data_IF_424876849137
#
_entry.id   IF_424876849137
#
_cell.length_a   1.000
_cell.length_b   1.000
_cell.length_c   1.000
_cell.angle_alpha   90.00
_cell.angle_beta   90.00
_cell.angle_gamma   90.00
#
_symmetry.space_group_name_H-M   'P 1'
#
loop_
_entity.id
_entity.type
_entity.pdbx_description
1 polymer ?
#
# COMPACT_ATOMS: atom_id res chain seq x y z
N UNK A 1 27.84 84.54 -22.50
CA UNK A 1 28.62 84.22 -21.47
C UNK A 1 27.50 83.14 -20.64
N UNK A 2 27.93 82.18 -19.99
CA UNK A 2 29.11 81.03 -20.28
C UNK A 2 29.17 80.06 -19.47
N UNK A 3 29.49 78.98 -19.75
CA UNK A 3 30.17 78.12 -18.55
C UNK A 3 29.07 77.16 -18.30
N UNK A 4 28.54 75.74 -18.22
CA UNK A 4 29.48 74.59 -17.07
C UNK A 4 28.23 73.90 -16.46
N UNK A 5 28.03 73.12 -16.48
CA UNK A 5 28.69 72.04 -15.76
C UNK A 5 28.32 71.20 -14.65
N UNK A 6 28.07 69.65 -14.45
CA UNK A 6 28.49 69.02 -13.55
C UNK A 6 27.67 68.62 -12.31
N UNK A 7 27.23 67.59 -12.19
CA UNK A 7 26.99 66.16 -11.07
C UNK A 7 26.55 66.01 -9.30
N UNK A 8 26.05 65.15 -9.16
CA UNK A 8 26.48 63.86 -7.86
C UNK A 8 25.10 63.29 -8.43
N UNK A 9 25.58 61.66 -8.82
CA UNK A 9 25.73 60.80 -8.12
C UNK A 9 24.93 60.04 -7.49
N UNK A 10 24.73 59.15 -7.30
CA UNK A 10 23.84 58.39 -6.67
C UNK A 10 23.50 56.76 -7.48
N UNK A 11 24.83 56.35 -7.03
CA UNK A 11 25.62 54.62 -6.87
C UNK A 11 24.33 53.72 -6.14
N UNK A 12 24.13 52.73 -6.46
CA UNK A 12 23.95 51.45 -5.86
C UNK A 12 24.10 49.89 -6.33
N UNK A 13 25.31 49.57 -6.76
CA UNK A 13 25.80 48.41 -7.17
C UNK A 13 25.04 47.69 -5.97
N UNK A 14 24.19 46.48 -6.73
CA UNK A 14 24.73 44.64 -5.81
C UNK A 14 24.57 43.83 -6.63
N UNK A 15 25.78 43.08 -6.27
CA UNK A 15 25.98 42.02 -7.30
C UNK A 15 25.02 40.80 -7.44
N UNK A 16 25.31 40.41 -8.58
CA UNK A 16 24.63 38.79 -9.41
C UNK A 16 25.78 38.07 -9.15
N UNK A 17 25.74 37.06 -7.50
CA UNK A 17 26.89 36.22 -7.31
C UNK A 17 26.36 34.79 -8.22
N UNK A 18 27.40 34.41 -8.77
CA UNK A 18 27.50 32.93 -9.44
C UNK A 18 26.83 32.20 -8.61
N UNK A 19 25.97 30.72 -8.17
CA UNK A 19 26.22 29.91 -7.99
C UNK A 19 26.82 28.74 -8.78
N UNK A 20 28.10 28.07 -7.51
CA UNK A 20 28.99 27.38 -8.24
C UNK A 20 28.46 26.43 -8.90
N UNK A 21 28.66 25.35 -10.16
CA UNK A 21 28.22 24.09 -10.99
C UNK A 21 28.60 23.33 -10.08
N UNK A 22 28.16 22.03 -9.93
CA UNK A 22 28.51 20.40 -9.34
C UNK A 22 29.27 19.49 -9.68
N UNK A 23 30.56 20.49 -10.63
CA UNK A 23 31.91 20.16 -10.81
C UNK A 23 32.57 19.96 -10.14
N UNK A 24 32.72 21.08 -9.64
CA UNK A 24 33.93 21.76 -8.04
C UNK A 24 33.91 20.81 -6.86
N UNK A 25 33.36 19.60 -6.12
CA UNK A 25 33.06 19.46 -5.26
C UNK A 25 33.00 17.49 -5.12
N UNK A 26 34.20 17.20 -6.50
CA UNK A 26 34.60 16.29 -6.97
C UNK A 26 36.08 15.88 -6.40
N UNK A 27 36.90 17.08 -5.59
CA UNK A 27 38.05 16.86 -5.65
C UNK A 27 38.70 17.25 -4.36
N UNK A 28 38.06 16.94 -3.15
CA UNK A 28 38.61 17.36 -2.03
C UNK A 28 38.43 15.95 -0.89
N UNK A 29 38.28 15.29 -1.37
CA UNK A 29 38.66 14.05 -0.50
C UNK A 29 39.69 13.22 -0.71
N UNK A 30 41.19 13.54 -0.89
CA UNK A 30 42.49 12.72 -0.36
C UNK A 30 43.19 13.60 -0.21
N UNK A 31 44.08 12.97 0.97
CA UNK A 31 45.13 13.52 2.14
C UNK A 31 45.11 14.20 3.71
N UNK A 32 45.29 13.41 4.43
CA UNK A 32 45.86 13.63 5.68
C UNK A 32 45.49 12.91 6.42
N UNK A 33 46.79 12.09 7.13
CA UNK A 33 47.50 11.26 8.31
C UNK A 33 47.21 11.75 9.58
N UNK A 34 47.47 12.13 10.55
CA UNK A 34 48.12 11.97 11.52
C UNK A 34 48.00 11.17 12.59
N UNK A 35 49.60 10.20 13.12
CA UNK A 35 50.03 9.74 14.31
C UNK A 35 49.56 10.13 15.45
N UNK A 36 49.79 8.98 16.26
CA UNK A 36 50.19 8.60 17.71
C UNK A 36 50.11 9.65 19.06
N UNK A 37 50.14 10.09 19.93
CA UNK A 37 51.13 9.13 21.29
C UNK A 37 50.18 8.98 22.60
N UNK A 38 50.55 8.50 23.65
CA UNK A 38 50.11 7.98 24.67
C UNK A 38 49.77 8.60 25.58
N UNK A 39 48.94 7.94 26.90
CA UNK A 39 49.83 7.65 28.31
C UNK A 39 48.99 7.72 29.50
N UNK A 40 48.72 6.31 30.56
CA UNK A 40 48.89 6.28 31.90
C UNK A 40 47.32 5.63 32.06
N UNK A 41 47.47 3.90 32.63
CA UNK A 41 47.55 2.99 33.70
C UNK A 41 46.89 3.77 34.79
N UNK A 42 46.86 2.51 35.52
CA UNK A 42 47.28 0.90 35.92
C UNK A 42 45.97 0.56 36.52
N UNK A 43 46.13 -0.72 37.21
CA UNK A 43 45.94 -1.59 38.90
C UNK A 43 44.50 -2.60 38.65
N UNK A 44 44.71 -4.01 38.09
CA UNK A 44 44.12 -4.94 38.66
C UNK A 44 44.32 -4.86 40.00
N UNK A 45 43.22 -7.09 40.72
CA UNK A 45 43.31 -7.61 39.80
C UNK A 45 42.16 -8.82 40.56
N UNK A 46 42.14 -10.03 39.93
CA UNK A 46 41.74 -11.56 40.48
C UNK A 46 40.49 -12.11 40.80
N UNK A 47 40.26 -13.30 40.13
CA UNK A 47 39.81 -14.15 40.26
C UNK A 47 38.23 -14.45 39.64
N UNK A 48 37.72 -16.00 38.75
CA UNK A 48 38.60 -17.47 38.65
C UNK A 48 37.99 -18.04 37.90
N UNK A 49 38.61 -19.26 37.13
CA UNK A 49 38.87 -20.29 36.68
C UNK A 49 37.12 -20.88 36.32
N UNK A 50 37.18 -21.25 34.73
CA UNK A 50 36.46 -22.43 34.13
C UNK A 50 36.15 -22.12 33.08
N UNK A 51 35.55 -23.60 32.41
CA UNK A 51 36.74 -24.42 31.33
C UNK A 51 35.32 -24.12 29.89
N UNK A 52 36.06 -23.77 28.79
CA UNK A 52 35.75 -23.80 27.39
C UNK A 52 34.84 -25.29 26.77
N UNK A 53 33.70 -24.80 25.91
CA UNK A 53 33.32 -25.81 25.16
C UNK A 53 32.49 -25.00 24.09
N UNK A 54 32.45 -24.88 22.75
CA UNK A 54 32.85 -24.89 21.56
C UNK A 54 31.30 -25.18 21.13
N UNK A 55 30.26 -24.01 20.72
CA UNK A 55 28.98 -23.99 20.49
C UNK A 55 29.30 -24.14 18.62
N UNK A 56 28.55 -26.01 18.91
CA UNK A 56 28.39 -26.17 16.99
C UNK A 56 26.78 -25.59 17.35
N UNK A 57 26.13 -25.14 15.81
CA UNK A 57 24.82 -25.21 15.60
C UNK A 57 23.76 -26.51 15.01
N UNK A 58 23.17 -26.77 15.92
CA UNK A 58 22.04 -27.55 16.07
C UNK A 58 21.50 -27.66 14.86
N UNK A 59 21.63 -28.84 14.04
CA UNK A 59 21.66 -29.24 12.86
C UNK A 59 19.76 -29.57 12.61
N UNK A 60 19.15 -29.07 11.26
CA UNK A 60 18.12 -29.26 10.92
C UNK A 60 17.34 -30.77 11.17
N UNK A 61 18.01 -31.88 11.45
CA UNK A 61 17.68 -33.29 12.34
C UNK A 61 16.75 -33.76 13.09
N UNK A 62 17.01 -32.85 14.31
CA UNK A 62 16.18 -33.38 15.57
C UNK A 62 14.78 -32.55 15.28
N UNK A 63 14.34 -31.55 14.41
CA UNK A 63 13.06 -30.87 14.29
C UNK A 63 12.67 -32.11 13.69
N UNK A 64 13.26 -33.11 12.24
CA UNK A 64 12.62 -33.97 11.76
C UNK A 64 11.94 -34.78 12.67
N UNK A 65 12.88 -35.32 13.17
CA UNK A 65 12.85 -36.64 14.50
C UNK A 65 11.51 -36.22 15.40
N UNK A 66 11.47 -35.03 15.68
CA UNK A 66 10.22 -34.62 16.42
C UNK A 66 9.15 -34.33 15.99
N UNK A 67 8.57 -34.16 14.65
CA UNK A 67 7.00 -34.39 13.85
C UNK A 67 6.84 -36.20 13.68
N UNK A 68 8.21 -36.62 13.69
CA UNK A 68 7.40 -38.16 13.63
C UNK A 68 7.65 -39.21 14.89
N UNK A 69 7.93 -38.50 15.98
CA UNK A 69 7.08 -38.95 17.10
C UNK A 69 5.90 -38.96 17.17
N UNK A 70 5.61 -37.76 16.86
CA UNK A 70 3.75 -37.26 16.89
C UNK A 70 2.43 -37.59 16.32
N UNK A 71 2.97 -38.97 15.42
CA UNK A 71 2.36 -39.67 14.40
C UNK A 71 2.58 -41.02 14.78
N UNK A 72 1.37 -41.83 15.32
CA UNK A 72 1.18 -43.29 15.20
C UNK A 72 0.40 -43.86 16.84
N UNK A 73 -0.14 -44.93 16.30
CA UNK A 73 -1.35 -45.23 15.39
C UNK A 73 -2.75 -45.59 15.62
N UNK A 74 -3.13 -45.90 14.69
CA UNK A 74 -5.02 -45.92 14.85
C UNK A 74 -5.19 -46.81 15.72
N UNK A 75 -6.71 -46.23 16.35
CA UNK A 75 -7.20 -47.26 17.33
C UNK A 75 -8.88 -47.45 16.99
N UNK A 76 -9.42 -48.09 16.36
CA UNK A 76 -11.13 -48.47 16.58
C UNK A 76 -11.80 -49.05 17.48
N UNK A 77 -13.12 -48.21 17.02
CA UNK A 77 -14.37 -48.79 17.41
C UNK A 77 -15.17 -47.52 18.55
N UNK A 78 -16.39 -48.06 18.79
CA UNK A 78 -17.68 -48.88 18.10
C UNK A 78 -18.83 -48.16 17.23
N UNK A 79 -19.41 -48.26 16.32
CA UNK A 79 -20.92 -48.14 16.24
C UNK A 79 -21.90 -47.54 17.39
N UNK A 80 -23.20 -46.71 17.58
CA UNK A 80 -23.96 -46.32 17.89
C UNK A 80 -24.30 -45.16 18.74
N UNK A 81 -24.71 -44.04 18.59
CA UNK A 81 -25.85 -43.74 18.82
C UNK A 81 -25.65 -42.20 17.96
N UNK A 82 -27.18 -42.04 17.81
CA UNK A 82 -27.42 -40.93 16.31
C UNK A 82 -27.55 -39.95 16.86
N UNK A 83 -27.49 -38.94 16.35
CA UNK A 83 -27.99 -37.39 16.80
C UNK A 83 -27.74 -36.63 17.74
N UNK A 84 -27.11 -35.61 17.83
CA UNK A 84 -27.32 -34.33 19.08
C UNK A 84 -26.15 -33.47 18.19
N UNK A 85 -25.83 -33.21 17.26
CA UNK A 85 -25.34 -32.11 16.92
C UNK A 85 -25.91 -31.73 15.56
N UNK A 86 -27.16 -30.97 15.38
CA UNK A 86 -27.97 -30.46 14.32
C UNK A 86 -27.82 -28.92 15.06
N UNK A 87 -26.48 -28.39 14.83
CA UNK A 87 -26.78 -26.89 14.84
C UNK A 87 -25.22 -26.35 14.36
N UNK A 88 -25.29 -25.63 13.48
CA UNK A 88 -24.24 -25.00 12.57
C UNK A 88 -23.79 -25.34 11.33
N UNK A 89 -24.27 -26.31 10.64
CA UNK A 89 -23.71 -25.87 9.14
C UNK A 89 -24.82 -25.22 8.03
N UNK A 90 -24.48 -24.33 8.39
CA UNK A 90 -25.53 -22.79 7.91
C UNK A 90 -24.13 -22.01 6.81
N UNK A 91 -22.85 -22.59 6.91
CA UNK A 91 -22.16 -21.75 5.43
C UNK A 91 -22.30 -22.14 4.25
N UNK A 92 -23.28 -21.51 3.72
CA UNK A 92 -23.76 -21.90 2.37
C UNK A 92 -22.50 -21.33 1.83
N UNK A 93 -21.54 -22.21 0.78
CA UNK A 93 -20.87 -22.73 0.70
C UNK A 93 -21.65 -21.44 -1.14
N UNK A 94 -22.12 -20.48 -1.12
CA UNK A 94 -22.86 -20.21 -2.11
C UNK A 94 -22.18 -19.39 -3.10
N UNK A 95 -21.03 -19.21 -4.05
CA UNK A 95 -20.43 -18.31 -4.90
C UNK A 95 -21.57 -17.05 -4.70
N UNK A 96 -19.91 -15.92 -4.03
CA UNK A 96 -21.08 -14.81 -3.84
C UNK A 96 -21.99 -14.82 -4.43
N UNK A 97 -23.24 -14.36 -3.14
CA UNK A 97 -24.14 -14.02 -4.23
C UNK A 97 -24.23 -12.95 -4.93
N UNK A 98 -24.64 -12.61 -6.07
CA UNK A 98 -24.40 -11.54 -6.95
C UNK A 98 -25.58 -10.70 -6.18
N UNK A 99 -25.62 -10.26 -5.35
CA UNK A 99 -25.95 -8.74 -4.63
C UNK A 99 -26.13 -7.47 -5.79
N UNK A 100 -26.69 -7.84 -6.67
CA UNK A 100 -26.91 -7.08 -8.27
C UNK A 100 -26.95 -5.49 -7.19
N UNK A 101 -26.87 -4.69 -7.64
CA UNK A 101 -27.44 -3.51 -7.36
C UNK A 101 -28.69 -3.29 -7.58
N UNK A 102 -29.55 -2.90 -6.61
CA UNK A 102 -31.17 -2.34 -6.94
C UNK A 102 -30.56 -1.43 -7.91
N UNK A 103 -31.67 -1.07 -8.52
CA UNK A 103 -31.86 -0.14 -10.02
C UNK A 103 -31.27 1.12 -9.40
N UNK A 104 -31.79 1.78 -8.10
CA UNK A 104 -31.04 2.92 -8.15
C UNK A 104 -29.49 2.67 -7.53
N UNK A 105 -29.09 1.83 -6.92
CA UNK A 105 -27.87 1.71 -6.87
C UNK A 105 -26.69 1.50 -8.57
N UNK A 106 -27.80 0.90 -8.88
CA UNK A 106 -26.84 0.88 -10.41
C UNK A 106 -26.81 1.97 -10.98
N UNK A 107 -28.09 2.93 -11.07
CA UNK A 107 -27.94 3.67 -11.76
C UNK A 107 -26.85 4.91 -10.84
N UNK A 108 -26.70 4.82 -9.51
CA UNK A 108 -25.64 5.88 -9.21
C UNK A 108 -24.18 5.11 -9.43
N UNK A 109 -24.42 4.03 -9.19
CA UNK A 109 -22.80 3.67 -9.79
C UNK A 109 -22.39 3.74 -11.64
N UNK A 110 -23.73 3.63 -12.25
CA UNK A 110 -23.16 4.30 -13.33
C UNK A 110 -23.06 5.96 -13.67
N UNK A 111 -23.07 6.40 -13.28
CA UNK A 111 -23.26 8.12 -13.17
C UNK A 111 -21.44 8.51 -12.62
N UNK A 112 -21.13 7.70 -11.86
CA UNK A 112 -19.40 7.89 -11.52
C UNK A 112 -18.55 6.74 -12.03
N UNK A 113 -19.02 5.43 -12.73
CA UNK A 113 -18.05 4.47 -13.15
C UNK A 113 -17.22 5.33 -14.15
N UNK A 114 -17.43 6.04 -15.08
CA UNK A 114 -16.84 6.72 -16.15
C UNK A 114 -15.47 7.89 -15.26
N UNK A 115 -15.58 8.26 -14.22
CA UNK A 115 -14.73 8.89 -13.68
C UNK A 115 -13.55 8.52 -13.17
N UNK A 116 -12.79 8.98 -13.40
CA UNK A 116 -10.93 9.17 -13.01
C UNK A 116 -10.88 8.01 -12.05
N UNK A 117 -11.42 9.44 -10.86
CA UNK A 117 -11.01 8.98 -9.51
C UNK A 117 -12.12 9.50 -8.96
N UNK A 118 -12.28 8.20 -7.73
CA UNK A 118 -13.84 8.04 -7.05
C UNK A 118 -13.45 7.97 -5.93
N UNK A 119 -13.80 8.55 -4.50
CA UNK A 119 -14.13 8.35 -3.81
C UNK A 119 -14.83 7.12 -3.31
N UNK A 120 -14.45 6.12 -2.07
CA UNK A 120 -15.80 5.16 -1.82
C UNK A 120 -15.64 5.14 0.06
N UNK A 121 -16.84 5.34 0.09
CA UNK A 121 -17.11 6.05 1.57
C UNK A 121 -17.92 4.88 2.04
N UNK A 122 -17.81 4.26 3.02
CA UNK A 122 -18.98 3.11 3.69
C UNK A 122 -17.64 2.28 4.58
N UNK A 123 -18.99 1.53 5.73
CA UNK A 123 -17.81 0.44 6.47
C UNK A 123 -16.83 -0.25 5.38
N UNK A 124 -15.53 -0.38 6.45
CA UNK A 124 -14.87 -1.69 5.72
C UNK A 124 -15.12 -2.65 6.18
N UNK A 125 -14.38 -3.77 5.11
CA UNK A 125 -14.50 -5.67 5.30
C UNK A 125 -15.61 -5.80 5.52
N UNK A 126 -16.79 -5.60 4.87
CA UNK A 126 -18.18 -5.96 4.26
C UNK A 126 -17.85 -6.29 2.84
N UNK A 127 -19.38 -7.21 2.55
CA UNK A 127 -19.62 -7.88 1.20
C UNK A 127 -20.04 -6.87 -0.06
N UNK A 128 -20.77 -6.02 0.52
CA UNK A 128 -20.80 -4.64 0.13
C UNK A 128 -19.57 -4.14 -0.54
N UNK A 129 -18.71 -3.49 0.30
CA UNK A 129 -17.29 -3.25 0.12
C UNK A 129 -16.31 -3.92 -1.33
N UNK A 130 -16.42 -4.59 -0.92
CA UNK A 130 -15.70 -5.91 -1.96
C UNK A 130 -16.65 -5.91 -3.49
N UNK A 131 -17.99 -5.82 -3.40
CA UNK A 131 -18.82 -5.69 -4.49
C UNK A 131 -18.50 -4.69 -5.26
N UNK A 132 -18.45 -3.96 -4.71
CA UNK A 132 -18.44 -2.49 -5.54
C UNK A 132 -16.80 -2.11 -5.90
N UNK A 133 -15.54 -2.92 -5.17
CA UNK A 133 -14.05 -2.87 -5.73
C UNK A 133 -13.97 -3.78 -6.10
N UNK A 134 -14.80 -4.78 -6.68
CA UNK A 134 -14.79 -6.00 -7.75
C UNK A 134 -15.58 -5.14 -8.91
N UNK A 135 -16.59 -4.60 -8.89
CA UNK A 135 -17.28 -4.09 -10.31
C UNK A 135 -16.32 -2.45 -10.25
N UNK A 136 -15.78 -1.95 -9.45
CA UNK A 136 -14.87 -0.74 -10.18
C UNK A 136 -13.85 -1.05 -10.96
N UNK A 137 -13.29 -2.46 -10.83
CA UNK A 137 -11.73 -3.12 -10.89
C UNK A 137 -12.36 -3.68 -12.68
N UNK A 138 -13.18 -3.93 -12.80
CA UNK A 138 -13.40 -4.60 -13.82
C UNK A 138 -13.89 -3.16 -15.01
N UNK A 139 -12.95 -3.37 -16.22
CA UNK A 139 -13.14 -2.52 -17.85
C UNK A 139 -14.20 -2.24 -18.23
N UNK A 140 -14.65 -1.56 -19.07
CA UNK A 140 -15.48 -1.39 -19.94
C UNK A 140 -15.78 -2.73 -20.99
N UNK A 141 -15.13 -3.23 -21.17
CA UNK A 141 -15.20 -4.09 -21.97
C UNK A 141 -14.57 -5.93 -21.62
N UNK A 142 -14.72 -5.83 -20.54
CA UNK A 142 -14.32 -7.14 -19.41
C UNK A 142 -13.83 -7.49 -19.37
N UNK A 143 -12.62 -6.56 -19.90
CA UNK A 143 -10.94 -6.95 -19.27
C UNK A 143 -10.38 -5.93 -19.00
N UNK A 144 -9.16 -5.81 -17.91
CA UNK A 144 -8.51 -4.80 -17.29
C UNK A 144 -7.23 -5.13 -17.21
N UNK A 145 -6.31 -4.13 -17.22
CA UNK A 145 -4.88 -4.31 -16.18
C UNK A 145 -5.33 -3.47 -14.67
N UNK A 146 -5.53 -5.04 -14.01
CA UNK A 146 -5.51 -4.25 -12.21
C UNK A 146 -4.23 -3.86 -11.30
N UNK A 147 -4.28 -2.68 -11.00
CA UNK A 147 -3.57 -2.54 -9.95
C UNK A 147 -4.04 -2.15 -8.12
N UNK A 148 -3.44 -2.79 -7.48
CA UNK A 148 -4.42 -2.91 -5.90
C UNK A 148 -2.95 -2.32 -5.34
N UNK A 149 -3.52 -1.14 -4.25
CA UNK A 149 -2.74 -0.90 -2.92
C UNK A 149 -2.89 -1.36 -1.95
N UNK A 150 -2.10 -2.24 -1.72
CA UNK A 150 -2.87 -2.81 0.57
C UNK A 150 -1.98 -2.34 1.09
N UNK A 151 -2.73 -1.31 2.69
CA UNK A 151 -1.74 -0.42 3.02
C UNK A 151 -2.41 -1.11 4.81
N UNK A 152 -1.13 -1.74 5.10
CA UNK A 152 -1.43 -2.38 6.76
C UNK A 152 -2.01 -3.37 6.77
N UNK A 153 -2.26 -3.95 5.31
CA UNK A 153 -2.91 -5.20 5.56
C UNK A 153 -2.47 -6.62 5.82
N UNK A 154 -2.89 -7.82 6.35
CA UNK A 154 -2.32 -8.81 6.76
C UNK A 154 -2.28 -9.99 5.29
N UNK A 155 -0.84 -10.63 5.40
CA UNK A 155 -1.12 -11.37 4.06
C UNK A 155 -2.22 -12.18 3.87
N UNK A 156 -2.92 -12.44 4.85
CA UNK A 156 -3.94 -13.50 4.21
C UNK A 156 -5.56 -12.59 3.71
N UNK A 157 -5.49 -11.69 4.43
CA UNK A 157 -6.32 -10.84 4.13
C UNK A 157 -5.89 -10.13 2.64
N UNK A 158 -4.72 -9.78 2.45
CA UNK A 158 -4.45 -9.80 0.69
C UNK A 158 -4.55 -10.81 -0.14
N UNK A 159 -4.41 -11.88 0.11
CA UNK A 159 -4.84 -13.29 -0.35
C UNK A 159 -6.10 -13.10 -1.02
N UNK A 160 -7.43 -12.96 0.17
CA UNK A 160 -8.54 -12.74 0.42
C UNK A 160 -8.83 -11.46 -0.68
N UNK A 161 -8.47 -10.33 -0.63
CA UNK A 161 -8.54 -9.37 -1.31
C UNK A 161 -7.77 -9.55 -3.04
N UNK A 162 -7.01 -10.07 -3.74
CA UNK A 162 -6.23 -10.52 -4.52
C UNK A 162 -7.43 -11.74 -5.26
N UNK A 163 -8.01 -12.75 -4.34
CA UNK A 163 -9.13 -13.82 -4.97
C UNK A 163 -10.07 -13.13 -5.06
N UNK A 164 -10.93 -12.03 -4.45
CA UNK A 164 -11.92 -11.85 -4.31
C UNK A 164 -11.75 -10.70 -5.97
N UNK A 165 -10.84 -9.96 -6.00
CA UNK A 165 -10.79 -9.14 -7.21
C UNK A 165 -10.86 -9.38 -8.17
N UNK A 166 -10.46 -10.55 -8.43
CA UNK A 166 -10.23 -11.66 -9.70
C UNK A 166 -11.40 -12.07 -10.06
N UNK A 167 -12.02 -10.86 -11.02
CA UNK A 167 -13.70 -11.37 -11.64
C UNK A 167 -12.58 -10.45 -13.35
N UNK A 168 -13.42 -11.30 -13.80
CA UNK A 168 -13.21 -10.99 -15.30
C UNK A 168 -11.93 -11.46 -15.96
N UNK A 169 -11.67 -10.90 -17.85
CA UNK A 169 -10.46 -11.22 -18.14
C UNK A 169 -9.21 -10.05 -17.84
N UNK A 170 -8.61 -10.63 -16.40
CA UNK A 170 -7.12 -9.51 -15.99
C UNK A 170 -6.10 -10.18 -16.94
N UNK A 171 -5.85 -8.75 -17.96
CA UNK A 171 -4.21 -8.89 -18.62
C UNK A 171 -2.82 -8.73 -17.96
N UNK A 172 -2.81 -7.86 -17.06
CA UNK A 172 -2.03 -7.91 -16.12
C UNK A 172 -2.36 -7.29 -14.57
N UNK A 173 -1.72 -7.98 -13.03
CA UNK A 173 -2.10 -7.82 -12.12
C UNK A 173 -1.22 -7.69 -11.38
N UNK A 174 -1.26 -6.27 -10.96
CA UNK A 174 -0.46 -6.13 -9.73
C UNK A 174 -0.50 -5.77 -8.56
N UNK A 175 -0.16 -6.09 -7.72
CA UNK A 175 -0.37 -6.00 -5.65
C UNK A 175 1.42 -4.84 -5.38
N UNK A 176 0.52 -3.64 -4.96
CA UNK A 176 1.75 -2.91 -4.00
C UNK A 176 1.13 -3.11 -2.35
N UNK A 177 2.02 -3.96 -1.93
CA UNK A 177 1.48 -3.82 -0.73
C UNK A 177 2.63 -3.39 0.33
N UNK A 178 1.52 -2.08 1.54
CA UNK A 178 2.66 -1.15 2.07
C UNK A 178 2.36 -1.79 3.43
N UNK A 179 3.65 -1.73 4.27
CA UNK A 179 3.55 -2.94 5.29
C UNK A 179 4.74 -2.45 6.57
N UNK A 180 4.34 -1.93 7.53
CA UNK A 180 5.54 -1.51 8.58
C UNK A 180 6.40 -2.81 9.17
N UNK A 181 5.88 -3.79 9.40
CA UNK A 181 6.52 -4.85 9.66
C UNK A 181 6.89 -6.42 8.64
N UNK A 182 8.04 -6.69 9.13
CA UNK A 182 8.82 -7.86 8.64
C UNK A 182 7.68 -8.98 8.28
N UNK A 183 7.44 -8.28 7.03
CA UNK A 183 6.51 -9.61 6.26
C UNK A 183 6.93 -10.85 6.15
N UNK A 184 7.60 -12.09 7.02
CA UNK A 184 7.73 -12.76 7.14
C UNK A 184 6.96 -14.02 6.02
N UNK A 185 5.55 -13.56 6.10
CA UNK A 185 4.49 -14.20 4.68
C UNK A 185 4.68 -13.98 3.89
N UNK A 186 5.56 -14.51 2.48
CA UNK A 186 5.42 -14.41 1.71
C UNK A 186 4.33 -14.88 1.13
N UNK A 187 3.35 -13.90 0.52
CA UNK A 187 1.93 -14.96 -0.75
C UNK A 187 3.23 -15.64 -1.58
N UNK A 188 2.49 -16.79 -1.37
CA UNK A 188 2.99 -17.83 -1.86
C UNK A 188 1.52 -17.78 -3.52
N UNK A 189 1.86 -16.70 -4.25
CA UNK A 189 1.68 -16.31 -5.72
C UNK A 189 1.54 -17.31 -6.91
N UNK A 190 2.66 -18.16 -6.64
CA UNK A 190 3.35 -18.95 -7.71
C UNK A 190 2.47 -19.84 -8.43
N UNK A 191 1.33 -19.69 -8.29
CA UNK A 191 0.35 -20.43 -9.44
C UNK A 191 -0.97 -18.98 -9.70
N UNK A 192 -0.21 -17.76 -9.60
CA UNK A 192 -1.17 -16.85 -10.13
C UNK A 192 -0.42 -15.37 -11.00
N UNK A 193 -0.32 -15.51 -12.03
CA UNK A 193 0.12 -14.11 -12.81
C UNK A 193 -0.05 -13.24 -12.33
N UNK A 194 0.55 -12.79 -10.74
CA UNK A 194 0.42 -11.51 -9.85
C UNK A 194 1.87 -10.82 -9.74
N UNK A 195 2.17 -9.66 -9.86
CA UNK A 195 3.20 -9.14 -9.88
C UNK A 195 3.29 -8.16 -8.59
N UNK A 196 3.65 -8.96 -7.74
CA UNK A 196 3.98 -8.15 -5.86
C UNK A 196 5.20 -7.41 -5.91
N UNK A 197 5.06 -5.63 -5.98
CA UNK A 197 5.68 -5.04 -5.26
C UNK A 197 5.39 -4.63 -3.80
N UNK A 198 7.03 -4.45 -3.31
CA UNK A 198 6.38 -4.48 -1.89
C UNK A 198 7.17 -2.59 -1.55
N UNK A 199 6.75 -2.37 -0.30
CA UNK A 199 6.69 -0.53 0.68
C UNK A 199 6.84 -0.94 2.05
N UNK A 200 8.03 -0.96 2.56
CA UNK A 200 8.57 -1.26 4.12
C UNK A 200 7.70 -0.30 4.89
N UNK A 201 6.93 1.22 4.04
CA UNK A 201 6.26 1.95 5.49
C UNK A 201 5.36 2.69 4.59
N UNK A 202 4.34 2.84 5.24
CA UNK A 202 3.05 3.42 4.56
C UNK A 202 3.08 5.21 4.74
N UNK A 203 4.33 5.68 5.40
CA UNK A 203 4.62 7.12 5.74
C UNK A 203 5.69 7.33 4.18
N UNK A 204 6.17 6.46 3.14
CA UNK A 204 6.89 6.27 2.39
C UNK A 204 6.02 6.90 0.88
N UNK A 205 5.53 7.58 1.02
CA UNK A 205 4.23 8.36 0.01
C UNK A 205 5.21 8.15 -1.14
N UNK A 206 6.58 8.57 -1.12
CA UNK A 206 7.56 8.75 -3.16
C UNK A 206 7.54 7.28 -3.29
N UNK A 207 7.42 6.51 -2.60
CA UNK A 207 7.63 4.71 -3.00
C UNK A 207 6.72 4.89 -3.80
N UNK A 208 5.80 4.95 -2.57
CA UNK A 208 4.06 4.56 -3.35
C UNK A 208 3.55 5.01 -4.34
N UNK A 209 3.69 6.25 -4.99
CA UNK A 209 3.57 6.63 -6.01
C UNK A 209 4.28 6.77 -6.79
N UNK A 210 5.08 6.18 -6.50
CA UNK A 210 6.59 5.83 -7.82
C UNK A 210 5.83 4.47 -8.40
N UNK A 211 5.78 3.35 -7.47
CA UNK A 211 5.18 2.17 -7.79
C UNK A 211 4.23 2.45 -8.47
N UNK A 212 3.01 2.91 -7.68
CA UNK A 212 1.78 2.99 -9.17
C UNK A 212 1.91 3.78 -10.40
N UNK A 213 2.67 4.97 -10.30
CA UNK A 213 2.78 5.98 -11.63
C UNK A 213 3.90 4.48 -12.53
N UNK A 214 4.66 4.17 -12.32
CA UNK A 214 5.53 2.81 -12.96
C UNK A 214 4.72 1.95 -13.30
N UNK A 215 3.62 0.99 -12.70
CA UNK A 215 2.96 0.47 -13.45
C UNK A 215 2.25 0.54 -14.44
N UNK A 216 1.28 1.81 -14.01
CA UNK A 216 0.10 2.90 -14.77
C UNK A 216 1.17 2.85 -15.91
N UNK A 217 2.19 3.44 -16.01
CA UNK A 217 3.15 3.64 -17.21
C UNK A 217 3.53 2.32 -18.20
N UNK A 218 3.63 1.00 -17.01
CA UNK A 218 4.54 -0.16 -17.91
C UNK A 218 2.78 -0.65 -18.82
N UNK A 219 1.82 0.00 -18.50
CA UNK A 219 0.10 -0.29 -19.31
C UNK A 219 -0.11 0.34 -20.21
N UNK A 220 0.75 1.66 -20.43
CA UNK A 220 -0.02 3.09 -21.50
C UNK A 220 -0.41 2.60 -22.56
N UNK A 221 0.47 1.62 -23.17
CA UNK A 221 -0.19 1.01 -24.50
C UNK A 221 -0.92 -0.14 -24.92
N UNK A 222 -1.42 -0.89 -23.58
CA UNK A 222 -2.25 -1.56 -23.34
C UNK A 222 -4.25 -1.02 -24.53
N UNK A 223 -4.90 -2.11 -24.48
CA UNK A 223 -6.00 -2.20 -25.23
C UNK A 223 -7.22 -2.16 -24.24
N UNK A 224 -6.87 -2.66 -23.13
CA UNK A 224 -7.76 -2.70 -22.38
C UNK A 224 -7.33 -1.45 -20.99
N UNK A 225 -8.38 -1.21 -20.04
CA UNK A 225 -9.02 -0.22 -18.97
C UNK A 225 -7.58 -0.20 -18.33
N UNK A 226 -7.01 0.56 -17.53
CA UNK A 226 -6.33 0.33 -16.21
C UNK A 226 -7.52 0.61 -15.27
N UNK A 227 -7.35 0.26 -14.31
CA UNK A 227 -7.87 0.17 -12.81
C UNK A 227 -6.64 0.21 -11.77
N UNK A 228 -6.73 1.31 -10.76
CA UNK A 228 -6.62 1.21 -9.59
C UNK A 228 -7.47 1.29 -8.33
N UNK A 229 -7.04 0.09 -7.55
CA UNK A 229 -7.66 -0.05 -6.37
C UNK A 229 -6.62 0.58 -4.89
N UNK A 230 -7.24 1.94 -4.17
CA UNK A 230 -6.46 2.11 -2.58
C UNK A 230 -7.14 1.61 -1.60
N UNK A 231 -6.99 0.06 -1.07
CA UNK A 231 -7.79 -0.23 -0.03
C UNK A 231 -6.71 -0.65 1.44
N UNK A 232 -6.77 0.41 2.15
CA UNK A 232 -7.36 1.94 2.32
C UNK A 232 -6.85 2.74 2.39
N UNK A 233 -7.42 3.85 2.10
CA UNK A 233 -7.15 5.52 2.47
C UNK A 233 -7.66 5.42 3.72
N UNK A 234 -8.18 4.54 4.76
CA UNK A 234 -8.03 4.90 6.09
C UNK A 234 -6.68 4.72 7.17
N UNK A 235 -6.04 3.37 6.38
CA UNK A 235 -4.96 2.84 6.62
C UNK A 235 -3.81 4.38 6.55
N UNK A 236 -3.84 4.63 5.23
CA UNK A 236 -2.58 5.52 4.99
C UNK A 236 -3.35 6.82 6.05
N UNK A 237 -4.32 7.38 5.74
CA UNK A 237 -4.66 8.63 7.11
C UNK A 237 -3.99 8.13 8.24
N UNK A 238 -4.39 7.38 8.95
CA UNK A 238 -3.80 6.64 10.33
C UNK A 238 -2.02 6.65 10.07
N UNK A 239 -1.87 6.09 9.43
CA UNK A 239 -0.40 5.82 9.53
C UNK A 239 0.59 6.94 9.05
N UNK A 240 0.07 7.55 8.33
CA UNK A 240 1.04 9.10 7.92
C UNK A 240 0.79 10.01 9.09
N UNK A 241 -0.39 10.03 9.97
CA UNK A 241 -0.72 10.59 10.49
C UNK A 241 -0.15 12.46 9.94
N UNK A 242 -0.16 12.79 9.18
CA UNK A 242 -0.16 14.41 8.31
C UNK A 242 -1.02 14.51 7.34
N UNK A 243 -2.24 15.27 7.51
CA UNK A 243 -3.26 15.52 6.62
C UNK A 243 -2.99 15.80 5.56
N UNK A 244 -2.48 17.69 5.37
CA UNK A 244 -1.88 18.01 4.79
C UNK A 244 -0.65 17.37 3.47
N UNK A 245 -0.02 16.44 4.01
CA UNK A 245 1.12 15.97 3.51
C UNK A 245 0.40 14.85 2.78
N UNK A 246 -0.58 14.23 3.30
CA UNK A 246 -1.08 13.19 2.39
C UNK A 246 -2.28 13.68 1.59
N UNK A 247 -2.43 14.97 1.94
CA UNK A 247 -3.65 15.53 0.54
C UNK A 247 -2.65 16.07 -0.55
N UNK A 248 -1.61 16.53 -0.22
CA UNK A 248 -0.79 17.09 -1.08
C UNK A 248 0.03 15.39 -2.09
N UNK A 249 0.06 14.48 -1.61
CA UNK A 249 0.19 13.21 -2.16
C UNK A 249 -0.79 12.46 -3.21
N UNK A 250 -1.92 12.77 -2.27
CA UNK A 250 -3.38 12.60 -3.41
C UNK A 250 -3.65 13.07 -4.34
N UNK A 251 -3.90 14.87 -4.15
CA UNK A 251 -3.71 15.63 -5.43
C UNK A 251 -2.80 15.24 -6.53
N UNK A 252 -1.52 14.83 -5.81
CA UNK A 252 -0.23 14.74 -7.55
C UNK A 252 -0.59 13.58 -7.97
N UNK A 253 -1.27 12.26 -7.06
CA UNK A 253 -1.67 10.60 -7.98
C UNK A 253 -2.67 10.77 -8.52
N UNK A 254 -4.32 11.83 -8.07
CA UNK A 254 -5.34 11.53 -8.81
C UNK A 254 -5.13 12.10 -10.06
N UNK A 255 -4.40 13.48 -10.41
CA UNK A 255 -3.90 14.19 -11.27
C UNK A 255 -3.54 13.09 -12.63
N UNK A 256 -2.42 12.18 -12.17
CA UNK A 256 -1.39 11.05 -12.38
C UNK A 256 -2.45 10.32 -12.87
N UNK A 257 -3.22 9.52 -12.52
CA UNK A 257 -4.13 8.83 -12.71
C UNK A 257 -5.21 9.11 -14.04
N UNK A 258 -5.51 10.63 -14.05
CA UNK A 258 -5.88 10.90 -15.33
C UNK A 258 -4.97 11.56 -16.33
N UNK A 259 -3.90 11.79 -16.12
CA UNK A 259 -3.32 11.78 -17.15
C UNK A 259 -2.92 10.60 -17.54
N UNK A 260 -2.55 9.34 -17.22
CA UNK A 260 -2.68 8.51 -17.74
C UNK A 260 -3.76 7.68 -18.41
N UNK A 261 -4.50 8.61 -18.41
CA UNK A 261 -5.97 7.63 -18.71
C UNK A 261 -6.97 6.39 -18.08
N UNK A 262 -6.32 5.94 -16.49
CA UNK A 262 -6.90 5.29 -15.61
C UNK A 262 -7.72 5.39 -14.74
N UNK A 263 -8.65 4.90 -14.48
CA UNK A 263 -9.71 4.60 -13.52
C UNK A 263 -9.14 4.25 -12.08
N UNK A 264 -9.25 5.19 -10.86
CA UNK A 264 -8.94 4.80 -9.85
C UNK A 264 -10.20 5.17 -8.99
N UNK A 265 -10.15 4.00 -7.65
CA UNK A 265 -10.89 4.22 -6.60
C UNK A 265 -10.31 4.28 -5.46
N UNK A 266 -10.96 4.84 -3.78
CA UNK A 266 -10.05 5.15 -2.87
C UNK A 266 -11.13 4.67 -2.01
N UNK A 267 -11.00 3.72 -0.59
CA UNK A 267 -11.53 3.33 0.45
C UNK A 267 -11.69 4.09 1.34
N UNK A 268 -12.82 4.69 2.22
CA UNK A 268 -12.80 5.33 3.48
C UNK A 268 -13.56 4.90 3.91
N UNK A 269 -13.21 4.75 5.26
CA UNK A 269 -14.42 3.73 6.42
C UNK A 269 -14.73 5.40 7.32
N UNK A 270 -15.79 6.19 6.83
CA UNK A 270 -16.13 7.09 7.47
C UNK A 270 -16.19 7.04 9.68
N UNK A 271 -16.42 5.91 9.71
CA UNK A 271 -16.58 6.05 11.47
C UNK A 271 -14.96 5.90 11.86
N UNK A 272 -14.36 5.65 10.92
CA UNK A 272 -12.35 6.09 11.45
C UNK A 272 -11.77 7.32 11.67
N UNK A 273 -12.62 8.70 10.84
CA UNK A 273 -12.44 9.95 10.86
C UNK A 273 -13.53 10.66 11.20
N UNK A 274 -12.77 12.03 11.44
CA UNK A 274 -14.00 12.84 11.46
C UNK A 274 -14.15 13.56 10.33
N UNK A 275 -15.34 14.13 10.51
CA UNK A 275 -15.92 15.10 9.42
C UNK A 275 -15.62 16.08 8.44
N UNK A 276 -14.54 16.90 9.31
CA UNK A 276 -13.40 17.62 8.81
C UNK A 276 -12.42 17.15 7.74
N UNK A 277 -12.36 16.06 8.11
CA UNK A 277 -11.04 15.28 7.65
C UNK A 277 -11.62 14.28 6.48
N UNK A 278 -12.83 13.75 6.90
CA UNK A 278 -13.62 13.64 5.11
C UNK A 278 -13.76 14.58 4.02
N UNK A 279 -14.48 15.51 4.51
CA UNK A 279 -14.61 16.32 3.84
C UNK A 279 -13.38 17.44 2.85
N UNK A 280 -12.32 17.06 3.86
CA UNK A 280 -10.94 17.92 3.54
C UNK A 280 -10.59 16.72 1.80
N UNK A 281 -10.79 15.46 2.31
CA UNK A 281 -10.08 14.18 1.29
C UNK A 281 -11.36 14.46 0.25
N UNK A 282 -12.66 14.17 0.16
CA UNK A 282 -13.69 14.13 -0.52
C UNK A 282 -13.30 15.30 -1.81
N UNK A 283 -12.70 16.49 -1.35
CA UNK A 283 -12.70 17.48 -2.62
C UNK A 283 -11.64 17.25 -3.45
N UNK A 284 -10.24 15.89 -3.41
CA UNK A 284 -9.39 15.43 -4.15
C UNK A 284 -10.05 14.94 -5.41
N UNK A 285 -11.39 13.93 -5.45
CA UNK A 285 -11.95 13.32 -5.97
C UNK A 285 -12.84 13.35 -7.01
N UNK A 286 -13.20 13.59 -8.23
CA UNK A 286 -14.05 13.49 -9.32
C UNK A 286 -15.46 13.16 -8.87
N UNK A 287 -15.47 12.40 -8.31
CA UNK A 287 -17.04 11.66 -7.95
C UNK A 287 -16.89 10.83 -5.92
N UNK A 288 -17.93 10.98 -5.32
CA UNK A 288 -17.71 9.75 -4.08
C UNK A 288 -19.18 9.46 -3.97
N UNK A 289 -19.11 8.11 -3.81
CA UNK A 289 -20.32 6.83 -3.72
C UNK A 289 -20.09 6.82 -2.02
N UNK A 290 -21.21 6.95 -1.68
CA UNK A 290 -21.36 6.37 -0.01
C UNK A 290 -22.22 5.28 -0.19
N UNK A 291 -21.79 4.19 0.71
CA UNK A 291 -22.47 2.67 0.53
C UNK A 291 -22.94 2.09 1.81
N UNK A 292 -23.65 1.19 2.25
CA UNK A 292 -24.16 0.74 3.33
C UNK A 292 -23.73 -0.74 3.52
N UNK A 293 -23.61 -0.93 4.48
CA UNK A 293 -23.53 -2.76 4.40
C UNK A 293 -24.89 -3.49 4.16
N UNK A 294 -25.63 -2.85 4.10
CA UNK A 294 -26.56 -3.72 3.00
C UNK A 294 -26.87 -3.63 1.52
N UNK A 295 -25.71 -2.77 0.82
CA UNK A 295 -25.50 -2.54 -0.22
C UNK A 295 -26.10 -1.26 -1.24
N UNK A 296 -27.03 -0.41 -0.37
CA UNK A 296 -27.38 0.66 -0.87
C UNK A 296 -26.14 1.54 -1.22
N UNK A 297 -26.87 2.25 -2.73
CA UNK A 297 -25.42 3.64 -2.93
C UNK A 297 -26.21 4.72 -3.04
N UNK A 298 -25.25 5.60 -2.74
CA UNK A 298 -25.99 7.08 -2.89
C UNK A 298 -24.68 8.21 -3.10
N UNK A 299 -24.81 9.50 -4.23
CA UNK A 299 -23.93 9.85 -4.06
C UNK A 299 -23.38 11.23 -2.72
N UNK A 300 -21.96 11.49 -2.54
CA UNK A 300 -21.77 12.09 -1.32
C UNK A 300 -21.10 13.40 -1.74
#
# INVERSE_FOLDING_TARGET
MADRDDAESGDSDTEIQNSPSLSDLADRVEDGTPTSDKSGDTASPAGEDGPTTDRTPSTLSELAESIRRKQGPSASLPDDEASEWDLIDDRSDTPFDEANFDEKAAAVFDLVSEQSNILVVGPAETAAEYNLCTQLMTGDSGGANQLLVSVETTPEEQLNILNNYRVGSVENQTLISVQSYDASGTIDAADLPITIKTVTKATDLRRIGLLITKSLNEWGESSVQSTLCVHSLSNLIAAVNNDQRLFRFLHILTNRVSSAGARAHYHVDPARHDDQTLRTFKSLFDAAIEFEADGSLSLG
#
